data_IF_015116814361
#
_entry.id   IF_015116814361
#
_cell.length_a   1.000
_cell.length_b   1.000
_cell.length_c   1.000
_cell.angle_alpha   90.00
_cell.angle_beta   90.00
_cell.angle_gamma   90.00
#
_symmetry.space_group_name_H-M   'P 1'
#
loop_
_entity.id
_entity.type
_entity.pdbx_description
1 polymer ?
#
# COMPACT_ATOMS: atom_id res chain seq x y z
N UNK A 1 22.87 9.90 55.63
CA UNK A 1 21.85 9.87 54.88
C UNK A 1 22.47 9.34 53.79
N UNK A 2 22.28 8.16 53.61
CA UNK A 2 22.26 7.38 51.91
C UNK A 2 21.16 6.22 52.08
N UNK A 3 20.24 6.73 51.13
CA UNK A 3 18.97 6.00 50.77
C UNK A 3 19.33 4.96 50.09
N UNK A 4 19.05 4.09 50.23
CA UNK A 4 19.13 2.23 49.86
C UNK A 4 17.94 2.56 48.59
N UNK A 5 18.64 2.05 47.67
CA UNK A 5 17.15 1.52 46.51
C UNK A 5 17.70 0.42 45.98
N UNK A 6 16.90 -0.83 46.13
CA UNK A 6 17.19 -1.86 46.00
C UNK A 6 15.75 -2.93 45.70
N UNK A 7 15.34 -2.40 44.74
CA UNK A 7 14.14 -3.33 43.87
C UNK A 7 14.07 -3.20 42.36
N UNK A 8 15.16 -2.25 41.85
CA UNK A 8 14.90 -2.53 40.22
C UNK A 8 16.23 -3.21 39.64
N UNK A 9 16.81 -4.01 40.42
CA UNK A 9 17.62 -5.37 39.45
C UNK A 9 16.99 -6.31 39.03
N UNK A 10 15.87 -7.10 39.91
CA UNK A 10 15.28 -8.48 39.62
C UNK A 10 14.17 -8.32 38.66
N UNK A 11 13.56 -7.16 38.09
CA UNK A 11 12.73 -6.80 37.25
C UNK A 11 13.41 -6.94 35.48
N UNK A 12 14.85 -6.08 35.69
CA UNK A 12 15.55 -5.59 34.90
C UNK A 12 16.28 -7.00 34.47
N UNK A 13 16.69 -7.92 35.58
CA UNK A 13 17.40 -9.43 35.03
C UNK A 13 16.21 -10.18 34.29
N UNK A 14 15.15 -10.01 34.59
CA UNK A 14 14.03 -11.01 34.57
C UNK A 14 13.74 -10.49 32.22
N UNK A 15 13.63 -9.28 32.61
CA UNK A 15 13.75 -8.52 30.85
C UNK A 15 15.10 -9.19 30.11
N UNK A 16 15.91 -8.53 30.46
CA UNK A 16 17.02 -8.96 30.00
C UNK A 16 17.52 -10.43 29.77
N UNK A 17 16.99 -11.38 30.13
CA UNK A 17 16.96 -13.00 30.51
C UNK A 17 16.17 -13.27 28.90
N UNK A 18 14.92 -12.79 29.31
CA UNK A 18 13.85 -12.87 28.08
C UNK A 18 14.36 -12.32 26.62
N UNK A 19 14.94 -11.32 26.47
CA UNK A 19 15.35 -10.51 25.75
C UNK A 19 16.96 -11.25 25.06
N UNK A 20 17.63 -12.00 25.94
CA UNK A 20 18.51 -13.03 25.31
C UNK A 20 18.18 -14.13 24.90
N UNK A 21 17.35 -14.77 25.18
CA UNK A 21 15.96 -16.27 24.98
C UNK A 21 15.93 -15.71 23.41
N UNK A 22 15.42 -14.28 23.08
CA UNK A 22 14.45 -13.85 21.65
C UNK A 22 15.72 -13.59 20.92
N UNK A 23 16.80 -13.06 20.88
CA UNK A 23 18.23 -13.07 20.10
C UNK A 23 18.49 -14.36 20.03
N UNK A 24 18.94 -15.28 21.06
CA UNK A 24 19.05 -16.32 20.58
C UNK A 24 18.42 -17.18 19.70
N UNK A 25 17.25 -17.10 19.54
CA UNK A 25 16.28 -18.19 18.99
C UNK A 25 16.32 -17.17 17.39
N UNK A 26 16.25 -15.75 17.32
CA UNK A 26 16.74 -15.15 16.10
C UNK A 26 18.15 -15.22 15.55
N UNK A 27 19.11 -15.19 16.13
CA UNK A 27 20.47 -15.93 15.56
C UNK A 27 20.50 -17.55 14.76
N UNK A 28 19.42 -18.29 15.58
CA UNK A 28 19.27 -18.94 14.78
C UNK A 28 18.68 -19.96 13.40
N UNK A 29 17.61 -19.05 13.68
CA UNK A 29 16.56 -18.44 12.31
C UNK A 29 17.75 -17.77 11.08
N UNK A 30 18.48 -17.01 11.66
CA UNK A 30 19.45 -15.96 11.17
C UNK A 30 20.55 -16.77 10.38
N UNK A 31 20.86 -18.14 10.87
CA UNK A 31 22.20 -18.76 10.54
C UNK A 31 21.93 -20.02 10.03
N UNK A 32 21.47 -20.34 9.48
CA UNK A 32 20.85 -21.22 8.85
C UNK A 32 19.65 -21.01 7.08
N UNK A 33 20.09 -22.21 6.28
CA UNK A 33 19.67 -21.78 4.94
C UNK A 33 18.32 -21.60 4.98
N UNK A 34 17.28 -21.65 6.28
CA UNK A 34 15.92 -21.50 6.21
C UNK A 34 16.06 -19.61 6.60
N UNK A 35 16.52 -19.33 6.83
CA UNK A 35 16.64 -17.21 7.11
C UNK A 35 17.21 -17.00 5.41
N UNK A 36 17.97 -17.93 4.66
CA UNK A 36 18.01 -17.28 3.60
C UNK A 36 16.86 -17.26 2.71
N UNK A 37 16.39 -18.92 2.72
CA UNK A 37 15.15 -19.09 2.14
C UNK A 37 14.17 -18.10 2.14
N UNK A 38 14.09 -17.73 3.27
CA UNK A 38 12.95 -16.92 3.81
C UNK A 38 13.13 -15.17 3.14
N UNK A 39 14.71 -15.29 3.25
CA UNK A 39 14.64 -13.75 2.64
C UNK A 39 14.17 -13.89 1.30
N UNK A 40 15.05 -14.92 0.36
CA UNK A 40 14.81 -15.02 -0.72
C UNK A 40 13.38 -15.32 -0.99
N UNK A 41 12.49 -15.66 -0.67
CA UNK A 41 11.18 -15.57 -0.85
C UNK A 41 10.44 -14.07 -0.79
N UNK A 42 10.73 -13.51 0.36
CA UNK A 42 10.16 -12.13 0.92
C UNK A 42 11.04 -11.02 -0.06
N UNK A 43 11.71 -11.44 -0.61
CA UNK A 43 12.84 -10.67 -1.90
C UNK A 43 11.63 -10.78 -2.98
N UNK A 44 11.25 -12.34 -3.50
CA UNK A 44 10.93 -12.29 -4.43
C UNK A 44 9.59 -12.03 -4.49
N UNK A 45 8.95 -11.30 -3.66
CA UNK A 45 7.31 -10.70 -3.31
C UNK A 45 7.79 -9.16 -3.71
N UNK A 46 8.70 -8.62 -3.51
CA UNK A 46 9.12 -7.10 -3.58
C UNK A 46 10.29 -7.09 -5.01
N UNK A 47 9.73 -7.41 -6.08
CA UNK A 47 9.84 -6.05 -7.27
C UNK A 47 8.95 -5.13 -6.85
N UNK A 48 9.73 -3.92 -6.39
CA UNK A 48 9.34 -2.41 -6.22
C UNK A 48 9.27 -1.94 -7.27
N UNK A 49 7.40 -2.73 -8.17
CA UNK A 49 7.47 -2.35 -9.44
C UNK A 49 6.79 -0.74 -9.39
N UNK A 50 7.92 0.24 -8.93
CA UNK A 50 7.53 1.68 -8.92
C UNK A 50 7.13 2.19 -10.61
N UNK A 51 5.99 3.18 -10.68
CA UNK A 51 5.79 3.84 -12.06
C UNK A 51 6.75 5.08 -12.29
N UNK A 52 7.11 5.26 -13.43
CA UNK A 52 8.46 5.63 -13.90
C UNK A 52 7.91 7.18 -13.85
N UNK A 53 9.06 8.12 -13.90
CA UNK A 53 8.63 9.49 -13.78
C UNK A 53 7.90 10.34 -15.27
N UNK A 54 8.04 9.77 -15.96
CA UNK A 54 7.01 10.26 -17.33
C UNK A 54 5.55 9.73 -17.48
N UNK A 55 5.05 8.72 -16.42
CA UNK A 55 3.94 8.61 -16.64
C UNK A 55 3.01 9.58 -15.10
N UNK A 56 4.33 9.64 -14.02
CA UNK A 56 3.55 10.95 -12.86
C UNK A 56 3.20 11.92 -13.66
N UNK A 57 4.70 12.67 -14.66
CA UNK A 57 4.19 13.57 -15.12
C UNK A 57 3.15 13.61 -16.66
N UNK A 58 2.84 12.94 -16.80
CA UNK A 58 1.36 12.34 -17.84
C UNK A 58 0.00 12.45 -16.97
N UNK A 59 0.42 12.52 -15.77
CA UNK A 59 -1.43 12.41 -14.70
C UNK A 59 -1.69 13.75 -15.26
N UNK A 60 -3.15 13.37 -15.64
CA UNK A 60 -4.47 14.61 -15.43
C UNK A 60 -4.43 15.76 -14.96
N UNK A 61 -4.19 16.74 -14.93
CA UNK A 61 -3.74 18.06 -13.63
C UNK A 61 -5.29 18.51 -13.53
N UNK A 62 -5.45 18.77 -12.72
CA UNK A 62 -6.93 19.65 -12.32
C UNK A 62 -6.74 20.97 -11.59
N UNK A 63 -7.50 21.92 -12.24
CA UNK A 63 -7.38 23.39 -12.42
C UNK A 63 -8.41 23.78 -10.67
N UNK A 64 -7.70 25.04 -9.93
CA UNK A 64 -8.30 25.56 -9.04
C UNK A 64 -9.31 25.50 -9.58
N UNK A 65 -10.11 25.88 -10.22
CA UNK A 65 -11.84 26.57 -10.54
C UNK A 65 -12.21 25.40 -10.08
N UNK A 66 -12.02 23.66 -11.06
CA UNK A 66 -12.58 22.87 -10.91
C UNK A 66 -12.60 21.87 -9.31
N UNK A 67 -11.68 22.42 -7.87
CA UNK A 67 -11.66 22.14 -6.74
C UNK A 67 -12.75 23.05 -6.37
N UNK A 68 -13.54 21.99 -5.37
CA UNK A 68 -13.96 22.70 -4.44
C UNK A 68 -13.47 23.27 -2.51
N UNK A 69 -14.11 23.57 -2.27
CA UNK A 69 -13.52 23.84 -0.74
C UNK A 69 -13.76 22.94 0.21
N UNK A 70 -14.41 21.89 -0.34
CA UNK A 70 -14.55 20.48 0.73
C UNK A 70 -13.66 19.22 0.24
N UNK A 71 -12.78 19.37 -0.89
CA UNK A 71 -11.87 18.19 -1.26
C UNK A 71 -9.97 18.96 -0.89
N UNK A 72 -10.25 17.70 0.22
CA UNK A 72 -8.68 17.51 0.66
C UNK A 72 -7.89 16.60 0.22
N UNK A 73 -6.46 16.50 0.13
CA UNK A 73 -5.62 15.46 0.08
C UNK A 73 -5.31 14.60 1.48
N UNK A 74 -5.81 13.40 0.95
CA UNK A 74 -5.70 12.42 1.99
C UNK A 74 -4.49 11.90 2.34
N UNK A 75 -3.35 12.57 1.62
CA UNK A 75 -1.98 12.17 2.53
C UNK A 75 -1.20 13.19 3.11
N UNK A 76 -2.11 14.29 3.11
CA UNK A 76 -1.20 15.94 3.84
C UNK A 76 -2.42 16.53 4.43
N UNK A 77 -3.34 15.76 4.27
CA UNK A 77 -4.79 16.37 5.02
C UNK A 77 -4.95 17.55 4.83
N UNK A 78 -4.31 18.72 4.59
CA UNK A 78 -4.82 20.00 3.89
C UNK A 78 -5.96 19.97 2.81
N UNK A 79 -6.31 21.07 2.68
CA UNK A 79 -7.54 21.67 1.66
C UNK A 79 -6.61 21.91 0.65
N UNK A 80 -7.46 21.77 -0.60
CA UNK A 80 -6.06 22.09 -1.77
C UNK A 80 -6.48 23.67 -2.08
N UNK A 81 -6.84 24.42 -1.52
CA UNK A 81 -7.70 25.53 -2.29
C UNK A 81 -6.94 26.47 -0.92
N UNK A 82 -6.07 25.78 0.12
CA UNK A 82 -5.21 26.53 0.64
C UNK A 82 -4.21 27.06 0.17
N UNK A 83 -3.87 26.56 -0.76
CA UNK A 83 -2.18 26.41 -1.35
C UNK A 83 -2.93 28.09 -2.55
N UNK A 84 -1.92 28.76 -2.84
CA UNK A 84 -2.49 30.12 -4.10
C UNK A 84 -2.16 28.99 -5.42
N UNK A 85 -1.32 28.13 -5.59
CA UNK A 85 -1.20 27.56 -6.82
C UNK A 85 -0.90 25.62 -6.46
N UNK A 86 -2.18 25.18 -6.46
CA UNK A 86 -2.58 23.81 -5.73
C UNK A 86 -2.12 22.62 -7.18
N UNK A 87 -0.87 22.14 -6.69
CA UNK A 87 -0.74 21.16 -8.00
C UNK A 87 -1.21 19.92 -7.65
N UNK A 88 -2.79 19.81 -8.36
CA UNK A 88 -3.31 18.60 -7.77
C UNK A 88 -3.73 17.85 -9.05
N UNK A 89 -3.25 16.76 -8.77
CA UNK A 89 -3.42 15.23 -9.84
C UNK A 89 -4.76 14.46 -9.51
N UNK A 90 -4.87 13.76 -10.50
CA UNK A 90 -5.87 12.99 -10.59
C UNK A 90 -5.90 11.50 -11.14
N UNK A 91 -6.02 10.48 -10.49
CA UNK A 91 -4.88 9.17 -10.96
C UNK A 91 -6.47 8.34 -11.60
N UNK A 92 -5.78 7.51 -12.54
CA UNK A 92 -6.62 7.12 -13.60
C UNK A 92 -6.92 6.07 -13.10
N UNK A 93 -7.56 5.84 -11.80
CA UNK A 93 -8.59 5.15 -10.95
C UNK A 93 -9.70 5.17 -11.38
N UNK A 94 -10.91 4.04 -11.02
CA UNK A 94 -11.85 3.83 -11.08
C UNK A 94 -12.93 5.33 -10.16
N UNK A 95 -12.14 5.64 -9.03
CA UNK A 95 -12.49 6.62 -8.42
C UNK A 95 -12.23 7.61 -8.53
N UNK A 96 -11.63 8.33 -9.59
CA UNK A 96 -10.48 9.26 -10.22
C UNK A 96 -10.09 10.43 -8.79
N UNK A 97 -9.91 9.31 -8.00
CA UNK A 97 -8.95 10.06 -6.80
C UNK A 97 -8.24 11.04 -6.93
N UNK A 98 -7.92 12.26 -6.20
CA UNK A 98 -7.31 13.61 -6.34
C UNK A 98 -6.31 13.74 -5.53
N UNK A 99 -5.22 14.04 -5.51
CA UNK A 99 -3.80 14.17 -4.90
C UNK A 99 -3.14 14.79 -5.03
N UNK A 100 -2.71 15.92 -4.11
CA UNK A 100 -1.44 17.31 -4.42
C UNK A 100 -0.59 15.83 -5.32
N UNK A 101 0.48 16.40 -6.37
CA UNK A 101 1.34 15.96 -6.75
C UNK A 101 2.87 15.76 -6.11
N UNK A 102 3.18 16.61 -5.30
CA UNK A 102 4.23 16.13 -4.51
C UNK A 102 4.17 15.28 -3.44
N UNK A 103 2.63 15.03 -2.80
CA UNK A 103 2.44 13.88 -1.81
C UNK A 103 2.23 12.69 -2.39
N UNK A 104 1.70 12.35 -3.69
CA UNK A 104 1.59 11.34 -4.37
C UNK A 104 2.93 10.71 -5.38
N UNK A 105 3.59 11.34 -5.45
CA UNK A 105 4.78 11.32 -6.74
C UNK A 105 6.01 10.63 -5.73
N UNK A 106 6.00 10.27 -3.86
CA UNK A 106 6.89 9.89 -3.61
C UNK A 106 6.23 8.13 -3.58
N UNK A 107 4.91 8.13 -3.37
CA UNK A 107 4.02 7.08 -3.21
C UNK A 107 4.33 5.57 -4.64
N UNK A 108 3.92 7.31 -6.03
CA UNK A 108 4.37 6.81 -6.88
C UNK A 108 5.22 5.88 -7.62
N UNK A 109 6.49 6.63 -7.04
CA UNK A 109 7.79 6.07 -7.04
C UNK A 109 7.82 4.12 -6.74
N UNK A 110 7.12 4.03 -5.67
CA UNK A 110 7.06 3.02 -5.06
C UNK A 110 6.47 1.70 -4.89
N UNK A 111 4.91 2.55 -5.20
CA UNK A 111 3.98 1.61 -5.75
C UNK A 111 3.28 2.21 -6.54
N UNK A 112 2.85 1.23 -8.07
CA UNK A 112 2.27 1.46 -8.98
C UNK A 112 0.34 1.38 -8.71
N UNK A 113 -0.09 1.80 -7.36
CA UNK A 113 -1.33 1.24 -7.05
C UNK A 113 -2.25 2.74 -6.12
N UNK A 114 -3.11 2.69 -6.47
CA UNK A 114 -3.95 4.01 -5.57
C UNK A 114 -3.90 3.77 -4.36
N UNK A 115 -3.51 4.56 -3.35
CA UNK A 115 -3.33 4.77 -1.97
C UNK A 115 -4.90 4.77 -1.33
N UNK A 116 -5.98 4.89 -2.17
CA UNK A 116 -7.30 4.91 -1.44
C UNK A 116 -7.93 3.37 -2.34
N UNK A 117 -8.28 3.15 -3.41
CA UNK A 117 -8.29 2.05 -3.63
C UNK A 117 -7.67 1.02 -4.36
N UNK A 118 -6.24 0.58 -3.85
CA UNK A 118 -5.35 -0.06 -4.29
C UNK A 118 -5.65 -0.74 -5.46
N UNK A 119 -6.25 -0.43 -6.66
CA UNK A 119 -6.14 -0.61 -7.98
C UNK A 119 -4.85 0.08 -8.89
N UNK A 120 -4.30 -0.52 -9.33
CA UNK A 120 -3.07 -0.79 -10.17
C UNK A 120 -3.27 0.60 -11.24
N UNK A 121 -2.36 1.15 -11.20
CA UNK A 121 -2.81 2.58 -12.22
C UNK A 121 -2.36 1.83 -13.43
N UNK A 122 -1.53 1.26 -13.80
CA UNK A 122 -1.09 0.43 -15.13
C UNK A 122 -2.10 -0.70 -15.87
N UNK A 123 -2.52 -1.78 -14.97
CA UNK A 123 -3.96 -2.48 -15.72
C UNK A 123 -4.84 -1.53 -16.62
N UNK A 124 -4.66 -1.61 -17.83
CA UNK A 124 -5.86 -1.07 -18.66
C UNK A 124 -6.93 -2.44 -18.58
N UNK A 125 -7.65 -2.23 -18.30
CA UNK A 125 -8.98 -3.51 -18.25
C UNK A 125 -9.33 -3.79 -19.53
N UNK A 126 -8.71 -5.14 -20.02
CA UNK A 126 -9.59 -5.78 -21.20
C UNK A 126 -10.52 -6.58 -20.58
N UNK A 127 -11.52 -6.17 -20.77
CA UNK A 127 -13.17 -6.92 -20.84
C UNK A 127 -13.79 -5.75 -21.88
N UNK A 128 -13.84 -6.51 -22.74
CA UNK A 128 -14.86 -7.13 -23.49
C UNK A 128 -14.84 -7.51 -24.83
N UNK A 129 -14.88 -9.22 -24.46
CA UNK A 129 -15.41 -9.91 -25.24
C UNK A 129 -16.07 -11.11 -24.82
N UNK A 130 -17.35 -11.16 -23.79
CA UNK A 130 -17.49 -12.14 -23.51
C UNK A 130 -19.02 -12.21 -25.03
N UNK A 131 -18.62 -13.25 -25.64
CA UNK A 131 -19.79 -13.51 -26.86
C UNK A 131 -21.30 -13.90 -26.28
N UNK A 132 -22.29 -13.02 -26.47
CA UNK A 132 -23.70 -13.36 -26.25
C UNK A 132 -23.86 -14.46 -26.76
N UNK A 133 -23.49 -15.74 -26.18
CA UNK A 133 -24.05 -17.33 -26.32
C UNK A 133 -25.79 -17.31 -25.96
N UNK A 134 -26.28 -16.86 -26.22
CA UNK A 134 -27.79 -17.49 -26.07
C UNK A 134 -27.81 -18.31 -27.00
N UNK A 135 -27.79 -19.35 -26.18
CA UNK A 135 -27.38 -20.61 -26.88
C UNK A 135 -28.49 -21.48 -25.49
N UNK A 136 -29.32 -21.54 -25.84
CA UNK A 136 -31.17 -22.58 -25.08
C UNK A 136 -30.23 -23.73 -24.27
N UNK A 137 -30.22 -23.44 -22.56
CA UNK A 137 -30.43 -24.20 -21.87
C UNK A 137 -32.33 -24.42 -21.31
N UNK A 138 -33.13 -24.80 -22.04
CA UNK A 138 -34.00 -25.36 -21.65
C UNK A 138 -34.05 -26.30 -21.69
N UNK A 139 -34.63 -27.23 -20.85
CA UNK A 139 -34.53 -28.14 -20.48
C UNK A 139 -33.11 -29.29 -20.12
N UNK A 140 -33.28 -29.34 -18.72
CA UNK A 140 -33.36 -30.69 -17.75
C UNK A 140 -33.21 -30.42 -16.69
N UNK A 141 -33.90 -29.51 -15.88
CA UNK A 141 -34.30 -29.36 -14.03
C UNK A 141 -34.94 -30.33 -13.23
N UNK A 142 -35.36 -31.68 -13.81
CA UNK A 142 -35.91 -32.58 -13.28
C UNK A 142 -35.67 -33.91 -13.12
N UNK A 143 -34.04 -33.86 -13.69
CA UNK A 143 -33.21 -35.33 -13.67
C UNK A 143 -33.01 -35.33 -12.13
N UNK A 144 -32.58 -34.71 -11.02
CA UNK A 144 -32.61 -34.97 -9.60
C UNK A 144 -33.04 -34.41 -8.48
N UNK A 145 -34.67 -35.31 -8.67
CA UNK A 145 -35.42 -35.05 -7.42
C UNK A 145 -35.98 -36.75 -7.24
#
# INVERSE_FOLDING_TARGET
MKVSSTTDTTSHQSQQSQIELLTTALRSLNNGSFGDELLQQLNSEKDIQGVSDEFIDSLDRVSKKQLKSDQTCSICTNDFLDDPHPLVVKLPCQGNHKFDLECISPWLKVHSTCPLCRKDLLQKKKFDDLPEDEEEIEEDWDMYG
#
